data_IF_409117420321
#
_entry.id   IF_409117420321
#
_cell.length_a   1.000
_cell.length_b   1.000
_cell.length_c   1.000
_cell.angle_alpha   90.00
_cell.angle_beta   90.00
_cell.angle_gamma   90.00
#
_symmetry.space_group_name_H-M   'P 1'
#
loop_
_entity.id
_entity.type
_entity.pdbx_description
1 polymer ?
#
# COMPACT_ATOMS: atom_id res chain seq x y z
N UNK A 1 6.14 -22.37 -4.71
CA UNK A 1 5.49 -21.10 -5.48
C UNK A 1 6.96 -20.20 -5.01
N UNK A 2 7.00 -19.65 -6.03
CA UNK A 2 8.57 -18.76 -5.79
C UNK A 2 7.91 -17.23 -5.30
N UNK A 3 8.93 -16.47 -4.30
CA UNK A 3 8.69 -15.31 -3.58
C UNK A 3 7.67 -14.30 -4.65
N UNK A 4 7.89 -14.10 -5.52
CA UNK A 4 7.23 -12.88 -6.37
C UNK A 4 6.12 -13.82 -7.08
N UNK A 5 5.76 -14.68 -6.99
CA UNK A 5 3.98 -15.46 -7.54
C UNK A 5 3.23 -15.28 -6.10
N UNK A 6 4.08 -15.61 -4.87
CA UNK A 6 3.86 -15.36 -3.83
C UNK A 6 3.42 -13.45 -3.40
N UNK A 7 3.84 -12.64 -3.66
CA UNK A 7 3.73 -11.31 -3.64
C UNK A 7 2.75 -10.79 -4.71
N UNK A 8 2.43 -11.43 -6.27
CA UNK A 8 1.36 -10.60 -7.20
C UNK A 8 0.17 -11.63 -6.84
N UNK A 9 0.08 -12.60 -5.97
CA UNK A 9 -1.51 -13.17 -5.61
C UNK A 9 -1.87 -12.13 -4.54
N UNK A 10 -0.84 -11.88 -3.43
CA UNK A 10 -1.03 -11.12 -2.54
C UNK A 10 -1.67 -9.59 -3.36
N UNK A 11 -1.19 -9.11 -4.14
CA UNK A 11 -1.61 -7.43 -4.45
C UNK A 11 -2.88 -8.11 -5.26
N UNK A 12 -3.06 -9.39 -5.87
CA UNK A 12 -4.37 -9.56 -6.46
C UNK A 12 -5.41 -9.59 -5.48
N UNK A 13 -5.30 -10.10 -4.39
CA UNK A 13 -6.15 -10.32 -3.01
C UNK A 13 -6.28 -8.74 -2.48
N UNK A 14 -5.61 -7.84 -2.37
CA UNK A 14 -5.62 -6.63 -2.06
C UNK A 14 -6.31 -5.97 -3.35
N UNK A 15 -6.18 -6.19 -4.17
CA UNK A 15 -6.94 -5.50 -5.56
C UNK A 15 -8.22 -5.68 -5.31
N UNK A 16 -8.79 -7.35 -5.41
CA UNK A 16 -9.91 -7.38 -4.79
C UNK A 16 -10.76 -7.10 -3.91
N UNK A 17 -10.35 -6.71 -2.60
CA UNK A 17 -10.68 -6.09 -1.61
C UNK A 17 -11.28 -4.50 -1.87
N UNK A 18 -10.52 -3.79 -2.55
CA UNK A 18 -10.24 -2.32 -2.81
C UNK A 18 -11.64 -2.41 -3.97
N UNK A 19 -11.48 -3.24 -4.78
CA UNK A 19 -12.78 -3.56 -5.99
C UNK A 19 -14.11 -3.93 -5.70
N UNK A 20 -14.20 -4.82 -4.14
CA UNK A 20 -15.47 -5.31 -3.55
C UNK A 20 -15.93 -3.96 -2.68
N UNK A 21 -14.48 -2.88 -2.18
CA UNK A 21 -15.51 -1.67 -1.87
C UNK A 21 -16.07 -0.89 -3.38
N UNK A 22 -15.52 -0.67 -3.92
CA UNK A 22 -15.84 0.41 -5.07
C UNK A 22 -17.16 -0.27 -5.38
N UNK A 23 -17.57 -1.28 -5.68
CA UNK A 23 -18.58 -1.79 -5.80
C UNK A 23 -19.49 -1.78 -5.33
N UNK A 24 -19.74 -2.02 -3.86
CA UNK A 24 -20.37 -1.68 -3.19
C UNK A 24 -20.51 0.34 -2.52
N UNK A 25 -20.05 0.60 -3.61
CA UNK A 25 -20.49 2.31 -3.39
C UNK A 25 -19.57 2.80 -1.99
N UNK A 26 -19.05 2.19 -1.51
CA UNK A 26 -18.41 2.76 -0.10
C UNK A 26 -17.51 3.78 -0.19
N UNK A 27 -17.64 4.91 0.76
CA UNK A 27 -16.80 6.45 0.72
C UNK A 27 -15.57 6.01 1.10
N UNK A 28 -14.62 5.47 0.52
CA UNK A 28 -12.99 5.58 1.20
C UNK A 28 -12.02 6.60 1.20
N UNK A 29 -11.38 6.60 2.34
CA UNK A 29 -10.36 6.93 2.88
C UNK A 29 -9.02 6.28 2.56
N UNK A 30 -7.89 6.96 2.22
CA UNK A 30 -6.43 6.79 1.84
C UNK A 30 -5.91 7.33 2.78
N UNK A 31 -5.44 7.06 4.03
CA UNK A 31 -4.41 7.82 4.91
C UNK A 31 -3.21 7.10 4.77
N UNK A 32 -2.29 8.15 4.27
CA UNK A 32 -0.87 7.74 3.82
C UNK A 32 0.21 8.50 4.90
N UNK A 33 1.03 7.97 4.84
CA UNK A 33 2.78 8.71 5.36
C UNK A 33 2.89 9.96 4.77
N UNK A 34 3.36 11.43 5.27
CA UNK A 34 4.03 12.66 4.92
C UNK A 34 4.61 12.68 3.99
N UNK A 35 5.61 11.84 3.89
CA UNK A 35 6.56 11.92 3.18
C UNK A 35 6.44 11.40 2.01
N UNK A 36 7.65 11.45 0.70
CA UNK A 36 7.21 10.93 -0.56
C UNK A 36 7.24 9.39 -0.52
N UNK A 37 7.20 8.44 0.06
CA UNK A 37 6.63 7.21 -0.42
C UNK A 37 5.20 7.54 -0.21
N UNK A 38 4.76 7.67 0.97
CA UNK A 38 3.71 7.54 1.30
C UNK A 38 2.87 8.79 0.61
N UNK A 39 3.07 9.64 -0.04
CA UNK A 39 2.40 10.43 -0.70
C UNK A 39 2.05 10.25 -2.40
N UNK A 40 3.45 9.41 -2.36
CA UNK A 40 3.20 8.61 -4.03
C UNK A 40 2.21 7.40 -3.45
N UNK A 41 2.49 6.47 -2.55
CA UNK A 41 1.83 5.66 -2.63
C UNK A 41 0.04 5.44 -2.28
N UNK A 42 -0.02 6.52 -1.74
CA UNK A 42 -1.83 7.57 -1.62
C UNK A 42 -2.23 7.75 -3.17
N UNK A 43 -1.55 8.30 -3.84
CA UNK A 43 -1.97 9.06 -5.07
C UNK A 43 -1.93 7.94 -6.33
N UNK A 44 -1.04 6.92 -6.07
CA UNK A 44 -1.40 5.79 -6.68
C UNK A 44 -2.75 4.88 -6.43
N UNK A 45 -2.81 4.19 -5.32
CA UNK A 45 -4.16 3.91 -5.07
C UNK A 45 -5.55 5.18 -5.41
N UNK A 46 -5.35 6.00 -4.98
CA UNK A 46 -6.23 7.39 -5.37
C UNK A 46 -6.69 7.17 -6.73
N UNK A 47 -5.49 7.28 -7.67
CA UNK A 47 -5.93 7.37 -8.85
C UNK A 47 -6.30 6.21 -9.78
N UNK A 48 -6.17 4.95 -9.22
CA UNK A 48 -6.63 3.66 -8.94
C UNK A 48 -7.90 3.71 -8.74
N UNK A 49 -8.25 4.04 -7.96
CA UNK A 49 -9.68 3.97 -7.19
C UNK A 49 -10.52 4.54 -8.16
N UNK A 50 -10.37 6.36 -8.35
CA UNK A 50 -10.88 7.27 -9.28
C UNK A 50 -11.08 6.55 -10.59
N UNK A 51 -10.51 5.75 -11.44
CA UNK A 51 -10.46 5.34 -12.70
C UNK A 51 -11.62 4.37 -12.76
N UNK A 52 -11.69 3.58 -11.46
CA UNK A 52 -12.87 2.48 -11.53
C UNK A 52 -14.07 3.14 -11.12
N UNK A 53 -14.32 4.51 -11.26
CA UNK A 53 -15.41 4.93 -10.79
C UNK A 53 -15.17 4.86 -9.14
N UNK A 54 -14.52 4.68 -8.41
CA UNK A 54 -15.01 4.65 -6.79
C UNK A 54 -14.89 5.74 -6.42
N UNK A 55 -15.21 6.29 -5.13
CA UNK A 55 -15.01 7.45 -3.96
C UNK A 55 -13.92 7.39 -3.09
N UNK A 56 -13.13 8.24 -3.27
CA UNK A 56 -12.09 8.15 -2.77
C UNK A 56 -11.28 9.77 -2.07
N UNK A 57 -11.01 9.95 -0.97
CA UNK A 57 -10.21 10.80 -0.01
C UNK A 57 -8.85 10.37 0.35
N UNK A 58 -7.93 11.59 -0.41
CA UNK A 58 -6.77 11.44 1.00
C UNK A 58 -6.42 12.05 2.24
N UNK A 59 -5.82 11.44 3.06
CA UNK A 59 -4.85 12.53 3.80
C UNK A 59 -3.50 11.95 4.36
N UNK A 60 -2.86 12.81 4.77
CA UNK A 60 -1.32 12.99 4.90
C UNK A 60 -1.38 12.72 6.17
N UNK A 61 -0.47 11.97 6.96
CA UNK A 61 -0.01 12.03 8.40
C UNK A 61 1.56 12.22 8.79
N UNK A 62 1.68 13.24 9.35
CA UNK A 62 3.43 12.93 10.00
C UNK A 62 3.36 11.72 10.88
N UNK A 63 2.49 10.99 11.48
CA UNK A 63 2.60 10.31 12.60
C UNK A 63 1.32 9.75 12.68
N UNK A 64 0.97 7.96 13.15
CA UNK A 64 0.03 7.65 13.29
C UNK A 64 -0.32 7.68 14.84
N UNK A 65 -1.64 7.70 15.71
CA UNK A 65 -1.71 7.68 16.89
C UNK A 65 -2.99 6.70 17.56
N UNK A 66 -3.12 6.04 18.50
CA UNK A 66 -4.20 5.82 19.04
C UNK A 66 -5.52 6.40 18.98
N UNK A 67 -4.99 7.55 19.70
CA UNK A 67 -6.38 8.43 19.86
C UNK A 67 -7.00 8.99 18.29
N UNK A 68 -6.21 8.93 17.40
CA UNK A 68 -6.78 9.15 15.63
C UNK A 68 -7.23 8.24 15.57
N UNK A 69 -6.98 6.94 15.56
CA UNK A 69 -7.68 5.71 15.10
C UNK A 69 -9.23 5.59 15.91
N UNK A 70 -9.18 6.08 16.99
CA UNK A 70 -10.43 6.16 17.83
C UNK A 70 -11.26 6.98 17.18
N UNK A 71 -10.54 7.96 16.70
CA UNK A 71 -11.30 9.60 16.14
C UNK A 71 -12.41 8.83 14.87
N UNK A 72 -11.22 7.85 14.25
CA UNK A 72 -12.01 7.19 12.41
C UNK A 72 -13.01 6.67 12.74
N UNK A 73 -13.21 5.97 13.99
CA UNK A 73 -14.75 5.19 14.19
C UNK A 73 -16.36 5.81 14.06
N UNK A 74 -15.93 7.59 14.23
CA UNK A 74 -16.88 8.30 14.46
C UNK A 74 -17.17 9.20 13.06
N UNK A 75 -16.03 9.26 12.27
CA UNK A 75 -16.08 9.66 10.77
C UNK A 75 -17.29 8.67 9.82
N UNK A 76 -17.26 10.24 8.06
CA UNK A 76 -18.12 9.39 7.78
C UNK A 76 -17.47 8.16 6.75
N UNK A 77 -16.48 7.63 6.81
CA UNK A 77 -15.99 6.93 5.75
C UNK A 77 -16.59 5.48 6.54
N UNK A 78 -17.18 4.70 4.65
CA UNK A 78 -16.79 3.21 5.00
C UNK A 78 -15.74 2.20 4.75
N UNK A 79 -14.61 2.97 4.83
CA UNK A 79 -13.54 2.33 4.25
C UNK A 79 -12.27 2.85 4.22
N UNK A 80 -11.25 2.61 5.06
CA UNK A 80 -10.19 3.10 5.31
C UNK A 80 -8.96 2.21 5.19
N UNK A 81 -8.13 3.41 4.29
CA UNK A 81 -6.67 2.50 3.42
C UNK A 81 -5.56 3.06 3.99
N UNK A 82 -4.83 2.62 4.75
CA UNK A 82 -3.76 2.65 5.42
C UNK A 82 -2.38 2.63 4.36
N UNK A 83 -1.43 3.10 4.05
CA UNK A 83 -0.45 3.01 3.82
C UNK A 83 0.77 4.14 3.98
N UNK A 84 1.96 3.27 4.04
CA UNK A 84 3.43 3.83 4.18
C UNK A 84 2.99 3.76 5.81
N UNK A 85 2.37 3.43 6.34
CA UNK A 85 1.64 3.65 7.81
C UNK A 85 0.90 2.79 8.44
N UNK A 86 0.73 2.44 9.95
CA UNK A 86 0.22 1.78 10.50
C UNK A 86 0.38 0.46 10.69
N UNK A 87 1.38 -0.15 10.26
CA UNK A 87 2.13 -1.66 10.75
C UNK A 87 2.46 -1.82 12.00
N UNK A 88 2.42 -0.85 13.07
CA UNK A 88 2.34 -0.94 14.47
C UNK A 88 0.92 -0.60 14.99
N UNK A 89 -0.10 -0.57 14.41
CA UNK A 89 -1.33 -0.25 15.07
C UNK A 89 -2.31 -1.34 14.96
N UNK A 90 -2.01 -2.34 14.38
CA UNK A 90 -2.95 -3.39 14.12
C UNK A 90 -4.44 -3.71 15.25
N UNK A 91 -3.58 -3.89 16.58
CA UNK A 91 -4.72 -3.91 17.73
C UNK A 91 -5.93 -2.87 17.40
N UNK A 92 -5.06 -1.21 17.11
CA UNK A 92 -6.32 -0.31 17.29
C UNK A 92 -6.83 -0.33 16.30
N UNK A 93 -6.73 -0.77 15.01
CA UNK A 93 -7.53 -0.95 13.98
C UNK A 93 -8.88 -1.87 14.23
N UNK A 94 -8.14 -3.10 14.87
CA UNK A 94 -9.31 -4.20 15.21
C UNK A 94 -10.26 -3.72 16.23
N UNK A 95 -9.89 -3.09 17.16
CA UNK A 95 -10.24 -2.56 18.27
C UNK A 95 -11.63 -1.72 17.63
N UNK A 96 -11.39 -0.67 17.17
CA UNK A 96 -11.55 0.67 16.76
C UNK A 96 -12.59 0.33 15.10
N UNK A 97 -12.07 -0.48 13.92
CA UNK A 97 -12.23 0.11 13.12
C UNK A 97 -13.05 -1.12 12.55
N UNK A 98 -12.96 -2.40 13.40
CA UNK A 98 -13.31 -3.80 13.00
C UNK A 98 -13.22 -3.95 11.56
N UNK A 99 -14.20 -4.59 10.56
CA UNK A 99 -13.68 -5.01 9.25
C UNK A 99 -13.39 -3.83 8.42
N UNK A 100 -13.28 -2.36 8.97
CA UNK A 100 -13.20 -1.52 7.60
C UNK A 100 -12.07 -0.93 7.53
N UNK A 101 -10.88 -1.54 7.48
CA UNK A 101 -9.58 -1.25 7.19
C UNK A 101 -8.68 -2.12 6.60
N UNK A 102 -7.41 -1.31 6.21
CA UNK A 102 -6.73 -2.58 5.29
C UNK A 102 -5.65 -1.45 5.34
N UNK A 103 -4.11 -2.37 5.42
CA UNK A 103 -2.98 -2.09 5.25
C UNK A 103 -2.06 -2.41 4.05
N UNK A 104 -1.42 -1.33 3.53
CA UNK A 104 -0.76 -1.33 2.38
C UNK A 104 1.05 -0.49 2.92
N UNK A 105 2.00 -1.37 3.46
CA UNK A 105 3.01 -0.68 4.08
C UNK A 105 4.30 -1.54 4.14
N UNK A 106 5.22 -1.35 4.01
CA UNK A 106 6.53 -1.68 3.85
C UNK A 106 7.53 -1.81 5.23
N UNK A 107 7.03 -1.45 6.15
CA UNK A 107 7.69 -1.34 7.41
C UNK A 107 7.41 -2.70 7.90
N UNK A 108 8.44 -3.22 8.80
CA UNK A 108 8.76 -4.02 9.49
C UNK A 108 7.87 -4.48 11.01
N UNK A 109 6.75 -5.33 10.60
CA UNK A 109 5.51 -5.61 11.62
C UNK A 109 5.99 -6.64 12.72
N UNK A 110 4.88 -6.92 13.47
CA UNK A 110 5.37 -8.42 14.62
C UNK A 110 5.16 -9.46 13.32
N UNK A 111 6.00 -10.46 13.67
CA UNK A 111 5.62 -11.76 13.82
C UNK A 111 4.27 -12.82 13.12
N UNK A 112 3.40 -12.07 14.46
CA UNK A 112 1.88 -12.80 14.74
C UNK A 112 1.39 -12.19 13.89
N UNK A 113 1.36 -10.76 12.87
CA UNK A 113 0.87 -10.15 12.06
C UNK A 113 0.83 -10.64 11.07
N UNK A 114 2.19 -11.36 9.95
CA UNK A 114 2.58 -11.87 8.94
C UNK A 114 1.58 -12.59 8.38
N UNK A 115 0.28 -13.14 8.60
CA UNK A 115 -0.82 -13.95 7.57
C UNK A 115 -1.86 -13.04 8.20
N UNK A 116 -1.90 -12.16 8.85
CA UNK A 116 -3.44 -10.95 8.95
C UNK A 116 -3.72 -10.57 7.45
N UNK A 117 -5.22 -10.96 7.18
CA UNK A 117 -5.98 -10.72 5.98
C UNK A 117 -5.84 -9.22 5.59
N UNK A 118 -5.84 -8.97 6.20
CA UNK A 118 -6.08 -7.27 6.48
C UNK A 118 -5.13 -6.18 6.19
N UNK A 119 -3.84 -6.93 5.70
CA UNK A 119 -2.30 -6.25 5.70
C UNK A 119 -1.86 -6.67 4.23
N UNK A 120 -1.42 -6.21 3.39
CA UNK A 120 -0.20 -6.58 3.01
C UNK A 120 1.09 -5.53 2.81
N UNK A 121 1.70 -6.58 3.17
CA UNK A 121 3.37 -5.80 3.31
C UNK A 121 4.36 -6.85 2.90
N UNK A 122 5.51 -6.38 2.39
CA UNK A 122 6.35 -6.66 2.08
C UNK A 122 6.77 -8.30 2.61
N UNK A 123 7.31 -7.99 3.71
CA UNK A 123 7.40 -8.93 4.68
C UNK A 123 6.67 -10.44 4.46
N UNK A 124 5.58 -10.02 4.26
CA UNK A 124 4.49 -11.16 4.23
C UNK A 124 4.96 -12.09 2.95
N UNK A 125 5.90 -11.76 1.90
CA UNK A 125 5.96 -12.48 0.54
C UNK A 125 7.62 -12.50 0.68
N UNK A 126 8.22 -12.60 1.73
CA UNK A 126 9.60 -12.43 1.79
C UNK A 126 10.51 -11.56 0.97
N UNK A 127 10.35 -10.16 1.65
CA UNK A 127 11.09 -9.13 0.75
C UNK A 127 11.33 -8.26 1.47
N UNK A 128 12.62 -7.78 2.00
CA UNK A 128 12.89 -6.60 2.84
C UNK A 128 12.58 -5.42 2.72
N UNK A 129 11.66 -4.83 3.12
CA UNK A 129 10.49 -3.69 2.95
C UNK A 129 11.70 -2.41 2.72
N UNK A 130 13.04 -2.63 3.73
CA UNK A 130 14.01 -1.75 3.65
C UNK A 130 14.56 -1.16 2.17
N UNK A 131 14.45 -2.00 1.10
CA UNK A 131 15.55 -2.28 -0.03
C UNK A 131 15.19 -2.80 -1.05
N UNK A 132 14.23 -3.83 -0.99
CA UNK A 132 13.50 -4.49 -1.88
C UNK A 132 12.21 -4.08 -2.81
N UNK A 133 11.32 -3.27 -1.86
CA UNK A 133 10.35 -2.96 -2.17
C UNK A 133 10.02 -1.40 -1.35
N UNK A 134 9.28 -0.10 -1.71
CA UNK A 134 8.31 0.63 -1.13
C UNK A 134 6.74 0.34 -0.92
N UNK A 135 6.67 1.16 -0.05
CA UNK A 135 4.81 1.31 -0.03
C UNK A 135 4.25 1.30 -1.33
N UNK A 136 4.98 2.47 -2.33
CA UNK A 136 4.82 3.30 -3.21
C UNK A 136 4.65 2.20 -4.40
N UNK A 137 5.62 1.35 -4.15
CA UNK A 137 5.60 -0.07 -5.24
C UNK A 137 4.64 -0.99 -4.97
N UNK A 138 4.26 -1.48 -3.55
CA UNK A 138 3.13 -2.57 -2.87
C UNK A 138 1.99 -1.47 -4.01
N UNK A 139 1.64 -0.33 -3.41
CA UNK A 139 0.30 0.28 -3.88
C UNK A 139 0.46 0.19 -5.78
N UNK A 140 1.48 0.05 -6.27
CA UNK A 140 1.54 0.40 -7.64
C UNK A 140 0.85 -1.59 -7.87
N UNK A 141 1.87 -2.14 -7.87
CA UNK A 141 1.28 -3.59 -7.90
C UNK A 141 -0.17 -4.00 -7.51
N UNK A 142 -0.84 -3.58 -6.68
CA UNK A 142 -2.43 -2.94 -6.38
C UNK A 142 -2.53 -3.11 -7.37
N UNK A 143 -2.27 -1.76 -8.14
CA UNK A 143 -2.97 -1.02 -8.77
C UNK A 143 -3.23 -1.45 -10.03
N UNK A 144 -1.91 -2.31 -10.54
CA UNK A 144 -1.93 -3.14 -11.74
C UNK A 144 -2.84 -3.87 -11.60
N UNK A 145 -3.08 -4.61 -10.84
CA UNK A 145 -4.23 -5.92 -10.27
C UNK A 145 -5.43 -5.38 -10.14
N UNK A 146 -5.76 -3.88 -9.98
CA UNK A 146 -7.28 -3.32 -10.23
C UNK A 146 -7.52 -2.98 -11.84
N UNK A 147 -6.41 -2.47 -12.81
CA UNK A 147 -6.86 -2.19 -13.96
C UNK A 147 -5.24 -1.72 -14.75
N UNK A 148 -5.11 -2.38 -15.44
CA UNK A 148 -4.02 -3.12 -16.80
C UNK A 148 -3.03 -1.17 -16.98
N UNK A 149 -4.56 -0.62 -16.89
CA UNK A 149 -4.24 0.86 -17.92
C UNK A 149 -3.16 1.84 -17.03
N UNK A 150 -3.15 1.14 -15.50
CA UNK A 150 -2.75 1.69 -14.19
C UNK A 150 -0.75 1.70 -14.79
N UNK A 151 -0.14 0.89 -15.62
CA UNK A 151 1.02 0.67 -16.01
C UNK A 151 2.07 1.78 -16.08
N UNK A 152 1.06 2.66 -16.62
CA UNK A 152 1.14 4.07 -17.21
C UNK A 152 1.39 4.92 -15.42
N UNK A 153 1.90 4.29 -14.46
CA UNK A 153 1.87 5.21 -13.41
C UNK A 153 3.43 4.51 -12.59
N UNK A 154 3.66 3.63 -13.33
CA UNK A 154 5.15 2.56 -13.29
C UNK A 154 6.67 3.77 -12.95
N UNK A 155 6.43 4.92 -13.05
CA UNK A 155 7.86 5.95 -12.39
C UNK A 155 7.49 6.58 -11.20
N UNK A 156 6.11 6.37 -10.81
CA UNK A 156 5.66 7.05 -9.66
C UNK A 156 6.43 6.24 -8.23
N UNK A 157 6.16 4.81 -8.45
CA UNK A 157 7.13 4.09 -7.05
C UNK A 157 8.53 4.23 -7.55
N UNK A 158 9.19 4.22 -8.44
CA UNK A 158 10.53 4.47 -8.48
C UNK A 158 11.34 5.54 -7.78
N UNK A 159 10.42 7.06 -7.97
CA UNK A 159 10.59 8.15 -6.81
C UNK A 159 10.68 7.75 -5.49
N UNK A 160 9.34 6.81 -4.77
CA UNK A 160 9.14 6.39 -4.16
C UNK A 160 10.40 5.83 -3.14
N UNK A 161 10.66 4.95 -3.82
CA UNK A 161 12.11 3.99 -3.48
C UNK A 161 13.41 4.99 -3.19
N UNK A 162 13.41 5.86 -4.40
CA UNK A 162 14.62 6.17 -3.89
C UNK A 162 14.52 7.46 -3.05
N UNK A 163 12.95 8.39 -2.29
CA UNK A 163 12.90 8.78 -1.54
C UNK A 163 13.42 8.15 -0.27
N UNK A 164 12.88 6.67 0.23
CA UNK A 164 13.45 5.66 0.97
C UNK A 164 14.30 5.69 1.54
N UNK A 165 15.67 5.81 -0.05
CA UNK A 165 17.01 5.66 0.36
C UNK A 165 16.89 4.04 -0.36
N UNK A 166 16.50 3.68 -0.84
CA UNK A 166 16.16 1.98 -1.29
C UNK A 166 17.76 1.48 -2.12
N UNK A 167 18.22 2.52 -2.96
CA UNK A 167 19.00 2.37 -3.38
C UNK A 167 20.42 1.39 -3.10
N UNK A 168 20.37 0.42 -2.30
CA UNK A 168 21.57 -0.13 -1.49
C UNK A 168 22.05 -1.34 -2.42
N UNK A 169 22.13 -0.98 -4.37
CA UNK A 169 22.27 -2.42 -4.97
C UNK A 169 23.81 -1.39 -5.27
N UNK A 170 24.43 -2.48 -5.94
CA UNK A 170 25.97 -2.30 -6.78
C UNK A 170 25.62 -0.74 -7.68
N UNK A 171 26.44 0.41 -7.35
CA UNK A 171 26.27 1.49 -7.85
C UNK A 171 24.69 2.54 -7.72
N UNK A 172 24.66 2.20 -6.44
CA UNK A 172 23.11 2.55 -5.92
C UNK A 172 22.06 2.35 -6.60
N UNK A 173 21.65 0.93 -7.35
CA UNK A 173 21.32 0.77 -7.89
C UNK A 173 19.79 0.27 -7.09
N UNK A 174 18.61 0.25 -7.35
CA UNK A 174 17.63 -0.45 -6.80
C UNK A 174 17.83 -1.91 -7.06
N UNK A 175 16.87 -2.99 -6.02
CA UNK A 175 17.04 -3.96 -5.71
C UNK A 175 15.51 -4.54 -5.47
N UNK A 176 15.97 -6.27 -5.88
CA UNK A 176 14.13 -6.59 -5.68
C UNK A 176 13.40 -6.92 -6.33
N UNK A 177 12.21 -6.68 -6.15
CA UNK A 177 10.80 -6.23 -7.00
C UNK A 177 11.20 -5.01 -7.54
N UNK A 178 11.70 -3.63 -6.75
CA UNK A 178 11.83 -2.45 -7.20
C UNK A 178 12.58 -2.71 -8.83
N UNK A 179 13.15 -3.35 -9.01
CA UNK A 179 13.64 -4.43 -10.71
C UNK A 179 12.93 -4.30 -11.21
N UNK A 180 11.97 -4.89 -11.06
CA UNK A 180 10.97 -5.37 -12.13
C UNK A 180 10.15 -4.35 -12.55
N UNK A 181 10.06 -3.08 -11.79
CA UNK A 181 9.01 -1.73 -11.52
C UNK A 181 10.35 -1.05 -12.58
N UNK A 182 11.69 -1.07 -12.27
CA UNK A 182 12.57 -0.14 -13.44
C UNK A 182 12.20 -0.90 -14.43
N UNK A 183 12.32 -2.51 -14.56
CA UNK A 183 12.04 -2.61 -16.08
C UNK A 183 10.74 -2.75 -17.21
N UNK A 184 9.78 -2.35 -16.41
CA UNK A 184 8.51 -2.24 -16.54
C UNK A 184 8.57 -0.52 -17.01
N UNK A 185 9.04 0.13 -16.84
CA UNK A 185 9.24 1.68 -16.82
C UNK A 185 10.16 1.62 -18.07
N UNK A 186 10.76 0.99 -18.71
CA UNK A 186 11.77 0.92 -20.18
C UNK A 186 10.52 0.79 -21.24
N UNK A 187 9.60 -0.36 -20.69
CA UNK A 187 9.01 -0.43 -21.94
C UNK A 187 8.00 0.20 -22.76
#
# INVERSE_FOLDING_TARGET
MSKFEKFLIRSEETSQIIKNNIIANKNTIIIGHKDTDGIISSSILAKSILREKGRVTIRTLSSLTSDYIKQLKDSKYDFYIFTDIGSDFIEEFELHLKNKWFIIDHHKTKNEYLNHNNIFNSWHCDYDGNYEISSSGLSYFVSLSLNQLNQNLCFLPIVGAISDKQERGKNRSLTGINNNIIDEAKE
#
